data_IF_931410177748
#
_entry.id   IF_931410177748
#
_cell.length_a   1.000
_cell.length_b   1.000
_cell.length_c   1.000
_cell.angle_alpha   90.00
_cell.angle_beta   90.00
_cell.angle_gamma   90.00
#
_symmetry.space_group_name_H-M   'P 1'
#
loop_
_entity.id
_entity.type
_entity.pdbx_description
1 polymer ?
#
# COMPACT_ATOMS: atom_id res chain seq x y z
N UNK A 1 -3.10 11.62 -1.95
CA UNK A 1 -2.72 10.32 -1.54
C UNK A 1 -1.34 11.08 -2.23
N UNK A 2 0.17 11.28 -1.38
CA UNK A 2 0.58 11.48 -2.36
C UNK A 2 1.82 10.64 -2.95
N UNK A 3 1.65 9.63 -2.45
CA UNK A 3 2.46 7.90 -3.20
C UNK A 3 2.24 7.96 -4.62
N UNK A 4 0.35 7.63 -4.90
CA UNK A 4 -0.63 7.35 -5.81
C UNK A 4 -0.11 8.81 -6.92
N UNK A 5 -0.19 9.90 -6.43
CA UNK A 5 0.06 10.92 -7.40
C UNK A 5 1.37 11.06 -8.19
N UNK A 6 2.39 10.49 -7.23
CA UNK A 6 3.49 10.64 -8.08
C UNK A 6 3.99 9.13 -8.70
N UNK A 7 3.32 8.10 -8.98
CA UNK A 7 3.19 6.89 -9.43
C UNK A 7 2.39 7.38 -10.66
N UNK A 8 1.15 8.12 -10.58
CA UNK A 8 0.43 8.80 -11.67
C UNK A 8 1.45 9.28 -12.70
N UNK A 9 2.02 10.71 -11.99
CA UNK A 9 2.87 11.61 -12.89
C UNK A 9 4.40 11.08 -13.39
N UNK A 10 4.52 9.87 -12.95
CA UNK A 10 5.93 9.19 -13.41
C UNK A 10 5.64 8.31 -14.40
N UNK A 11 4.40 7.45 -14.25
CA UNK A 11 4.26 6.14 -14.98
C UNK A 11 3.55 6.52 -16.03
N UNK A 12 2.20 6.97 -15.64
CA UNK A 12 0.63 7.84 -16.38
C UNK A 12 0.34 6.40 -17.16
N UNK A 13 0.69 6.23 -18.49
CA UNK A 13 0.23 5.38 -19.58
C UNK A 13 0.93 4.04 -19.18
N UNK A 14 2.32 4.01 -18.56
CA UNK A 14 2.93 2.77 -18.47
C UNK A 14 1.95 2.38 -17.11
N UNK A 15 1.29 2.42 -16.64
CA UNK A 15 0.20 1.95 -15.50
C UNK A 15 -0.60 0.83 -16.38
N UNK A 16 0.07 -0.17 -16.59
CA UNK A 16 -0.57 -1.43 -17.62
C UNK A 16 0.58 -2.37 -17.33
N UNK A 17 -0.31 -3.95 -17.63
CA UNK A 17 0.90 -4.58 -18.02
C UNK A 17 1.27 -5.38 -16.76
N UNK A 18 2.50 -5.61 -16.39
CA UNK A 18 3.32 -5.48 -15.56
C UNK A 18 3.50 -4.68 -13.84
N UNK A 19 3.18 -3.38 -14.50
CA UNK A 19 3.09 -2.59 -13.00
C UNK A 19 1.73 -2.50 -12.69
N UNK A 20 0.96 -2.64 -13.12
CA UNK A 20 -0.69 -3.13 -12.78
C UNK A 20 -0.25 -4.13 -12.11
N UNK A 21 -0.08 -5.44 -12.19
CA UNK A 21 0.29 -6.48 -11.68
C UNK A 21 0.95 -6.32 -10.22
N UNK A 22 1.62 -5.39 -10.08
CA UNK A 22 2.47 -5.66 -9.40
C UNK A 22 1.33 -4.34 -8.19
N UNK A 23 0.96 -3.60 -8.65
CA UNK A 23 0.08 -2.92 -7.95
C UNK A 23 -1.10 -3.73 -7.23
N UNK A 24 -1.72 -4.23 -8.11
CA UNK A 24 -3.18 -5.46 -7.68
C UNK A 24 -1.95 -6.58 -6.48
N UNK A 25 -1.00 -7.07 -6.89
CA UNK A 25 0.16 -8.17 -6.04
C UNK A 25 0.20 -7.15 -4.63
N UNK A 26 0.39 -5.83 -4.89
CA UNK A 26 0.59 -5.29 -3.38
C UNK A 26 -0.72 -4.66 -2.70
N UNK A 27 -1.89 -4.49 -3.31
CA UNK A 27 -2.86 -4.76 -2.58
C UNK A 27 -3.26 -6.42 -2.02
N UNK A 28 -3.12 -7.35 -2.65
CA UNK A 28 -3.26 -8.40 -2.28
C UNK A 28 -2.55 -8.65 -1.11
N UNK A 29 -1.06 -8.78 -0.23
CA UNK A 29 -0.13 -8.86 0.58
C UNK A 29 -0.74 -7.91 1.48
N UNK A 30 -1.84 -6.66 1.24
CA UNK A 30 -2.26 -5.83 2.45
C UNK A 30 -3.58 -6.16 2.04
N UNK A 31 -4.42 -7.37 1.91
CA UNK A 31 -5.51 -7.49 2.40
C UNK A 31 -6.23 -7.46 3.66
N UNK A 32 -6.20 -8.07 4.80
CA UNK A 32 -6.25 -7.46 6.46
C UNK A 32 -5.03 -7.64 6.96
N UNK A 33 -5.24 -6.90 8.74
CA UNK A 33 -4.28 -7.16 9.53
C UNK A 33 -3.56 -7.97 9.37
N UNK A 34 -4.00 -9.34 9.22
CA UNK A 34 -3.08 -10.44 9.31
C UNK A 34 -2.34 -11.23 7.95
N UNK A 35 -2.50 -10.30 6.90
CA UNK A 35 -1.64 -10.24 5.91
C UNK A 35 -0.43 -10.43 6.50
N UNK A 36 0.49 -10.73 5.50
CA UNK A 36 1.72 -10.44 5.55
C UNK A 36 2.46 -9.28 5.60
N UNK A 37 1.95 -8.09 4.68
CA UNK A 37 2.29 -6.93 4.40
C UNK A 37 2.42 -6.22 5.81
N UNK A 38 0.78 -5.82 6.04
CA UNK A 38 0.66 -4.98 7.70
C UNK A 38 1.54 -5.97 8.40
N UNK A 39 1.51 -7.21 8.48
CA UNK A 39 2.48 -8.01 9.67
C UNK A 39 4.00 -7.66 9.41
N UNK A 40 4.72 -7.56 8.43
CA UNK A 40 6.15 -7.11 8.50
C UNK A 40 6.45 -5.72 8.71
N UNK A 41 5.51 -4.57 8.09
CA UNK A 41 5.71 -3.58 8.45
C UNK A 41 5.44 -3.21 9.85
N UNK A 42 4.38 -3.12 10.39
CA UNK A 42 3.93 -2.98 12.01
C UNK A 42 5.66 -3.55 12.95
N UNK A 43 6.09 -5.17 12.07
CA UNK A 43 7.05 -5.26 12.78
C UNK A 43 8.44 -4.97 13.00
N UNK A 44 8.63 -4.36 11.52
CA UNK A 44 9.87 -3.35 11.46
C UNK A 44 9.48 -1.63 11.99
N UNK A 45 8.34 -0.98 11.84
CA UNK A 45 7.84 -0.28 12.74
C UNK A 45 8.06 0.16 14.46
N UNK A 46 7.93 -1.45 14.95
CA UNK A 46 8.16 -1.58 16.64
C UNK A 46 9.42 -1.41 17.00
N UNK A 47 10.52 -2.25 15.94
CA UNK A 47 11.76 -1.92 16.07
C UNK A 47 12.18 -0.69 16.49
N UNK A 48 11.64 0.32 15.24
CA UNK A 48 12.56 1.61 15.09
C UNK A 48 11.51 2.64 15.67
N UNK A 49 10.66 2.47 16.45
CA UNK A 49 9.56 3.37 16.98
C UNK A 49 8.38 2.35 17.80
N UNK A 50 9.48 2.07 19.10
CA UNK A 50 8.99 1.42 19.70
C UNK A 50 7.61 1.55 21.18
N UNK A 51 7.41 3.35 20.79
CA UNK A 51 6.52 3.77 21.41
C UNK A 51 4.64 3.73 20.65
N UNK A 52 5.26 3.01 19.58
CA UNK A 52 3.62 2.86 18.44
C UNK A 52 3.17 1.96 18.77
N UNK A 53 1.58 1.58 18.63
CA UNK A 53 0.95 0.61 18.64
C UNK A 53 0.74 -0.26 17.41
N UNK A 54 1.19 -1.29 17.36
CA UNK A 54 1.19 -2.62 16.32
C UNK A 54 0.10 -2.71 15.52
N UNK A 55 -1.13 -2.75 17.00
CA UNK A 55 -2.18 -2.73 15.90
C UNK A 55 -2.81 -1.60 15.07
N UNK A 56 -2.40 -0.12 15.49
CA UNK A 56 -2.54 0.58 14.56
C UNK A 56 -2.27 0.78 13.39
N UNK A 57 -0.64 0.39 13.70
CA UNK A 57 0.22 0.33 12.71
C UNK A 57 -0.59 -0.87 11.14
N UNK A 58 -0.73 -1.97 11.85
CA UNK A 58 -1.39 -3.29 10.81
C UNK A 58 -2.74 -2.64 10.38
N UNK A 59 -3.55 -1.96 11.09
CA UNK A 59 -4.72 -1.64 10.47
C UNK A 59 -4.69 -0.45 9.70
N UNK A 60 -4.04 0.64 9.78
CA UNK A 60 -4.05 1.99 9.02
C UNK A 60 -2.77 1.40 7.95
N UNK A 61 -2.21 0.68 8.02
CA UNK A 61 -1.41 0.27 6.71
C UNK A 61 -2.45 -0.52 5.57
N UNK A 62 -3.05 -1.48 5.83
CA UNK A 62 -4.04 -2.05 5.09
C UNK A 62 -4.86 -0.52 4.48
N UNK A 63 -5.17 0.59 5.51
CA UNK A 63 -5.91 1.47 5.19
C UNK A 63 -5.59 2.23 3.72
N UNK A 64 -4.54 2.90 3.99
CA UNK A 64 -3.38 3.34 3.49
C UNK A 64 -3.01 2.95 1.99
N UNK A 65 -2.86 1.60 1.89
CA UNK A 65 -2.37 0.49 0.94
C UNK A 65 -3.97 0.66 0.17
N UNK A 66 -4.94 0.62 0.59
CA UNK A 66 -6.03 -0.12 0.03
C UNK A 66 -6.60 1.67 -0.73
N UNK A 67 -6.34 2.66 -0.17
CA UNK A 67 -6.35 3.50 -0.47
C UNK A 67 -5.57 4.32 -1.53
N UNK A 68 -4.56 3.74 -1.72
CA UNK A 68 -3.40 4.10 -2.87
C UNK A 68 -4.05 3.36 -4.07
N UNK A 69 -4.31 1.97 -4.09
CA UNK A 69 -4.62 1.30 -4.80
C UNK A 69 -6.14 1.59 -5.32
N UNK A 70 -6.57 2.10 -5.15
CA UNK A 70 -8.21 2.55 -5.20
C UNK A 70 -8.31 3.60 -6.48
N UNK A 71 -6.94 4.56 -5.63
CA UNK A 71 -6.62 5.92 -6.58
C UNK A 71 -6.12 5.97 -7.95
N UNK A 72 -4.90 5.15 -7.96
CA UNK A 72 -4.58 4.49 -8.88
C UNK A 72 -5.66 3.56 -10.30
N UNK A 73 -6.27 2.74 -9.63
CA UNK A 73 -7.08 2.62 -10.27
C UNK A 73 -8.22 3.26 -10.74
N UNK A 74 -8.48 4.56 -10.21
CA UNK A 74 -9.47 5.39 -11.25
C UNK A 74 -9.01 6.38 -11.75
N UNK A 75 -7.48 6.86 -11.82
CA UNK A 75 -6.92 6.83 -12.49
C UNK A 75 -6.45 6.50 -14.22
N UNK A 76 -7.01 5.38 -14.45
CA UNK A 76 -6.94 4.51 -15.39
C UNK A 76 -7.81 4.23 -16.46
N UNK A 77 -9.12 5.64 -16.19
CA UNK A 77 -10.33 5.33 -17.48
C UNK A 77 -10.19 6.31 -17.72
#
# INVERSE_FOLDING_TARGET
>A
MKGAELVEARFGSELVGGVRTAIDDLYANFANTGAQGPVAYASQMIIDHPELDEKSLRADSVVEVRTFYTRLNLSVT
#
